data_IF_497201283142
#
_entry.id   IF_497201283142
#
_cell.length_a   1.000
_cell.length_b   1.000
_cell.length_c   1.000
_cell.angle_alpha   90.00
_cell.angle_beta   90.00
_cell.angle_gamma   90.00
#
_symmetry.space_group_name_H-M   'P 1'
#
loop_
_entity.id
_entity.type
_entity.pdbx_description
1 polymer ?
#
# COMPACT_ATOMS: atom_id res chain seq x y z
N UNK A 1 8.27 15.99 -8.07
CA UNK A 1 7.07 14.99 -8.31
C UNK A 1 7.44 13.53 -7.31
N UNK A 2 6.66 12.86 -7.75
CA UNK A 2 6.38 11.48 -6.55
C UNK A 2 7.62 10.81 -7.35
N UNK A 3 7.92 10.57 -8.88
CA UNK A 3 8.68 10.07 -9.08
C UNK A 3 10.07 10.01 -8.61
N UNK A 4 10.53 11.60 -8.05
CA UNK A 4 12.38 11.84 -7.79
C UNK A 4 11.94 11.64 -6.09
N UNK A 5 10.92 10.94 -5.55
CA UNK A 5 10.75 10.42 -3.89
C UNK A 5 11.10 9.17 -3.69
N UNK A 6 10.81 8.40 -4.84
CA UNK A 6 11.28 6.95 -5.13
C UNK A 6 12.05 6.99 -5.71
N UNK A 7 13.00 5.36 -5.08
CA UNK A 7 14.34 5.10 -5.33
C UNK A 7 14.34 3.82 -6.74
N UNK A 8 13.27 3.56 -7.01
CA UNK A 8 13.15 2.43 -8.17
C UNK A 8 14.09 1.47 -8.18
N UNK A 9 14.09 1.00 -7.34
CA UNK A 9 14.69 -0.15 -6.74
C UNK A 9 13.68 -1.69 -6.70
N UNK A 10 12.70 -1.16 -6.47
CA UNK A 10 11.83 -2.56 -6.61
C UNK A 10 11.34 -2.11 -8.00
N UNK A 11 10.54 -3.14 -8.66
CA UNK A 11 9.63 -3.12 -9.46
C UNK A 11 7.94 -2.38 -9.22
N UNK A 12 7.69 -1.55 -10.20
CA UNK A 12 6.44 -1.09 -9.48
C UNK A 12 5.45 -1.50 -10.42
N UNK A 13 4.00 -1.14 -9.85
CA UNK A 13 3.18 -1.80 -10.27
C UNK A 13 1.71 -0.61 -10.48
N UNK A 14 1.29 -0.10 -11.51
CA UNK A 14 0.69 0.86 -11.50
C UNK A 14 -0.92 0.21 -10.68
N UNK A 15 -1.85 1.33 -10.81
CA UNK A 15 -3.02 1.49 -10.06
C UNK A 15 -4.49 0.16 -10.92
N UNK A 16 -4.12 0.54 -12.30
CA UNK A 16 -4.82 -0.03 -13.19
C UNK A 16 -3.89 -1.67 -13.18
N UNK A 17 -3.13 -2.01 -13.48
CA UNK A 17 -2.84 -3.03 -13.49
C UNK A 17 -2.90 -3.64 -12.36
N UNK A 18 -2.54 -3.32 -10.86
CA UNK A 18 -2.55 -3.73 -9.69
C UNK A 18 -4.60 -4.18 -9.35
N UNK A 19 -5.12 -3.26 -9.91
CA UNK A 19 -7.02 -3.31 -9.94
C UNK A 19 -7.01 -4.91 -10.54
N UNK A 20 -6.28 -5.33 -11.68
CA UNK A 20 -6.65 -6.43 -12.24
C UNK A 20 -6.05 -8.06 -11.81
N UNK A 21 -5.04 -7.61 -10.41
CA UNK A 21 -4.68 -8.75 -10.03
C UNK A 21 -5.50 -9.63 -8.61
N UNK A 22 -6.33 -10.10 -8.99
CA UNK A 22 -7.57 -10.48 -8.09
C UNK A 22 -6.58 -12.00 -7.16
N UNK A 23 -5.68 -12.31 -7.59
CA UNK A 23 -4.92 -13.26 -6.14
C UNK A 23 -3.25 -12.66 -5.90
N UNK A 24 -3.20 -11.73 -6.21
CA UNK A 24 -2.57 -10.78 -5.41
C UNK A 24 -2.27 -10.73 -3.89
N UNK A 25 -1.37 -10.72 -2.77
CA UNK A 25 -1.74 -10.16 -1.48
C UNK A 25 -1.11 -8.53 -1.98
N UNK A 26 -2.08 -7.48 -0.84
CA UNK A 26 -2.22 -6.54 -1.03
C UNK A 26 -1.36 -6.19 0.48
N UNK A 27 -0.06 -5.38 1.21
CA UNK A 27 0.48 -5.40 1.60
C UNK A 27 0.63 -4.06 2.47
N UNK A 28 0.12 -3.35 3.40
CA UNK A 28 -0.14 -2.18 4.14
C UNK A 28 1.12 -2.15 4.78
N UNK A 29 2.18 -0.88 4.43
CA UNK A 29 3.24 -0.71 5.14
C UNK A 29 2.93 0.81 5.66
N UNK A 30 1.58 1.09 5.92
CA UNK A 30 0.98 2.31 6.79
C UNK A 30 1.24 1.87 8.40
N UNK A 31 1.19 3.41 8.94
CA UNK A 31 0.57 3.39 10.23
C UNK A 31 -0.60 2.53 10.73
N UNK A 32 -0.98 2.14 12.40
CA UNK A 32 -1.99 1.38 12.27
C UNK A 32 -2.69 2.23 12.13
N UNK A 33 -3.08 3.53 12.81
CA UNK A 33 -3.76 4.60 12.84
C UNK A 33 -4.63 5.10 11.30
N UNK A 34 -3.95 4.54 10.20
CA UNK A 34 -4.00 5.25 8.49
C UNK A 34 -4.51 3.85 8.55
N UNK A 35 -4.10 3.05 8.72
CA UNK A 35 -4.84 1.56 8.27
C UNK A 35 -6.08 1.18 8.92
N UNK A 36 -6.68 1.99 10.03
CA UNK A 36 -7.61 1.56 10.48
C UNK A 36 -8.95 2.69 9.99
N UNK A 37 -8.26 3.67 9.81
CA UNK A 37 -9.51 4.83 8.52
C UNK A 37 -9.82 3.80 7.46
N UNK A 38 -8.84 3.28 7.07
CA UNK A 38 -8.89 2.35 5.26
C UNK A 38 -8.02 1.83 4.99
N UNK A 39 -8.40 0.57 4.15
CA UNK A 39 -7.06 -0.06 3.56
C UNK A 39 -7.98 -0.82 2.12
N UNK A 40 -6.64 -1.05 1.41
CA UNK A 40 -7.25 -1.87 0.08
C UNK A 40 -7.93 -2.42 1.06
N UNK A 41 -8.97 -3.89 0.09
CA UNK A 41 -9.87 -4.89 0.57
C UNK A 41 -9.06 -6.71 1.03
N UNK A 42 -8.79 -6.65 2.02
CA UNK A 42 -7.90 -7.45 2.63
C UNK A 42 -6.71 -7.68 2.26
N UNK A 43 -6.51 -6.17 2.51
CA UNK A 43 -4.93 -5.53 2.78
C UNK A 43 -4.43 -6.57 4.07
N UNK A 44 -3.01 -7.18 3.65
CA UNK A 44 -2.04 -7.44 4.81
C UNK A 44 -1.76 -6.16 6.20
N UNK A 45 -1.78 -5.89 7.05
CA UNK A 45 -0.92 -4.61 8.09
C UNK A 45 0.13 -5.46 7.95
N UNK A 46 1.48 -4.16 8.23
CA UNK A 46 2.48 -5.38 8.52
C UNK A 46 3.21 -3.06 9.35
N UNK A 47 3.05 -2.49 9.18
CA UNK A 47 3.25 -1.37 9.83
C UNK A 47 4.71 -0.83 8.86
N UNK A 48 4.78 0.31 9.20
CA UNK A 48 6.54 0.98 9.05
C UNK A 48 7.75 1.27 10.24
N UNK A 49 7.29 2.25 11.02
CA UNK A 49 8.23 2.08 11.96
C UNK A 49 7.91 0.41 12.90
N UNK A 50 7.14 -0.03 13.14
CA UNK A 50 6.95 -0.92 13.54
C UNK A 50 6.78 -2.06 12.91
N UNK A 51 7.10 -2.12 11.96
CA UNK A 51 7.16 -3.17 10.87
C UNK A 51 7.23 -4.50 11.56
N UNK A 52 6.13 -5.55 11.48
CA UNK A 52 6.32 -6.61 11.55
C UNK A 52 5.67 -7.58 10.28
N UNK A 53 6.63 -8.46 10.10
CA UNK A 53 6.05 -9.40 9.18
C UNK A 53 5.40 -10.70 9.26
N UNK A 54 5.41 -10.95 10.62
CA UNK A 54 4.58 -12.05 11.20
C UNK A 54 3.33 -12.31 10.72
N UNK A 55 2.33 -11.40 10.27
CA UNK A 55 1.34 -11.99 9.08
C UNK A 55 1.84 -12.27 8.05
N UNK A 56 2.77 -12.45 7.58
CA UNK A 56 3.64 -13.20 6.28
C UNK A 56 4.01 -14.36 6.04
N UNK A 57 4.45 -14.85 7.30
CA UNK A 57 5.58 -16.23 7.86
C UNK A 57 4.90 -17.32 7.39
N UNK A 58 3.28 -17.42 6.69
CA UNK A 58 2.80 -18.35 6.01
C UNK A 58 2.65 -18.32 4.55
N UNK A 59 2.67 -17.32 4.27
CA UNK A 59 2.58 -16.74 2.71
C UNK A 59 3.89 -17.50 2.13
N UNK A 60 3.53 -18.01 0.77
CA UNK A 60 4.39 -18.80 -0.23
C UNK A 60 5.06 -17.79 -0.86
N UNK A 61 6.38 -17.87 -0.59
CA UNK A 61 7.25 -17.10 -1.60
C UNK A 61 7.29 -17.04 -2.67
N UNK A 62 6.29 -17.59 -3.57
CA UNK A 62 6.14 -17.13 -5.33
C UNK A 62 4.80 -16.85 -4.72
N UNK A 63 4.11 -16.16 -3.99
CA UNK A 63 2.87 -15.75 -4.18
C UNK A 63 2.61 -14.14 -4.80
N UNK A 64 2.45 -13.75 -5.33
CA UNK A 64 2.50 -12.07 -6.04
C UNK A 64 1.81 -11.38 -4.88
N UNK A 65 2.83 -10.72 -4.47
CA UNK A 65 2.50 -9.30 -3.44
C UNK A 65 3.00 -7.76 -3.75
N UNK A 66 1.81 -7.23 -3.56
CA UNK A 66 1.71 -5.78 -3.94
C UNK A 66 2.02 -5.09 -2.74
N UNK A 67 3.39 -4.43 -2.35
CA UNK A 67 3.27 -3.35 -0.94
C UNK A 67 2.42 -2.30 -1.61
N UNK A 68 1.96 -1.48 -0.76
CA UNK A 68 1.53 0.16 -0.57
C UNK A 68 1.83 0.68 0.30
N UNK A 69 1.91 2.39 0.93
CA UNK A 69 1.87 2.82 1.61
C UNK A 69 0.59 4.21 1.01
N UNK A 70 0.95 5.47 1.78
CA UNK A 70 -0.06 6.68 1.36
C UNK A 70 0.61 6.62 -0.21
N UNK A 71 2.03 6.56 -0.54
CA UNK A 71 2.15 7.23 -2.05
C UNK A 71 3.17 6.30 -2.50
N UNK A 72 3.85 5.50 -2.17
CA UNK A 72 5.07 4.26 -2.53
C UNK A 72 5.88 4.18 -1.62
N UNK A 73 6.43 5.37 -0.98
CA UNK A 73 7.64 5.77 -0.16
C UNK A 73 8.17 4.46 0.44
N UNK A 74 7.38 4.40 1.40
CA UNK A 74 7.46 3.72 2.63
C UNK A 74 7.53 2.15 2.21
N UNK A 75 6.28 1.87 1.05
CA UNK A 75 6.08 0.75 0.34
C UNK A 75 7.22 -0.06 -0.36
N UNK A 76 8.26 1.01 -0.96
CA UNK A 76 9.49 0.63 -1.64
C UNK A 76 10.54 0.13 -0.77
N UNK A 77 10.48 0.46 0.79
CA UNK A 77 11.60 -0.15 1.85
C UNK A 77 10.87 -1.28 2.20
N UNK A 78 9.75 -1.44 2.60
CA UNK A 78 8.94 -2.58 3.05
C UNK A 78 9.69 -4.03 1.77
N UNK A 79 9.02 -3.19 0.47
CA UNK A 79 9.31 -4.61 -0.91
C UNK A 79 10.64 -5.06 -0.78
N UNK A 80 11.98 -3.94 -0.82
CA UNK A 80 12.89 -3.97 -0.38
C UNK A 80 13.34 -5.87 0.34
N UNK A 81 12.55 -5.25 2.01
CA UNK A 81 13.08 -6.27 3.17
C UNK A 81 12.10 -7.63 2.39
N UNK A 82 10.93 -7.75 2.03
CA UNK A 82 10.30 -8.63 1.29
C UNK A 82 10.91 -9.38 0.40
N UNK A 83 11.83 -8.74 -0.71
CA UNK A 83 12.73 -9.37 -1.46
C UNK A 83 14.15 -10.60 -0.92
N UNK A 84 14.86 -9.56 -0.02
CA UNK A 84 15.44 -9.86 0.73
C UNK A 84 15.14 -10.57 1.55
N UNK A 85 14.03 -11.19 2.08
CA UNK A 85 13.50 -11.98 2.68
C UNK A 85 12.83 -13.68 1.47
N UNK A 86 13.36 -13.61 0.60
CA UNK A 86 13.15 -14.76 -0.23
C UNK A 86 11.70 -14.27 -1.19
N UNK A 87 10.64 -13.52 -0.90
CA UNK A 87 9.49 -13.55 -1.54
C UNK A 87 10.48 -12.63 -3.19
N UNK A 88 9.68 -13.84 -4.42
CA UNK A 88 9.95 -13.70 -5.63
C UNK A 88 9.51 -12.66 -6.38
N UNK A 89 7.93 -12.60 -5.92
CA UNK A 89 7.59 -11.65 -6.85
C UNK A 89 6.57 -10.60 -6.42
N UNK A 90 7.13 -9.21 -5.48
CA UNK A 90 7.26 -7.92 -5.33
C UNK A 90 7.15 -7.25 -5.75
N UNK A 91 5.99 -6.44 -5.67
CA UNK A 91 5.77 -4.70 -6.38
C UNK A 91 5.28 -3.77 -5.51
N UNK A 92 6.30 -2.36 -5.77
CA UNK A 92 5.45 -2.07 -5.25
C UNK A 92 4.25 -1.06 -5.87
N UNK A 93 3.72 -0.45 -4.98
CA UNK A 93 2.06 0.48 -5.96
C UNK A 93 2.64 1.61 -6.02
N UNK A 94 2.85 1.97 -7.16
CA UNK A 94 3.14 3.36 -7.45
C UNK A 94 2.05 4.11 -7.20
N UNK A 95 1.89 5.39 -6.28
CA UNK A 95 1.15 6.28 -6.22
C UNK A 95 0.54 6.09 -4.73
N UNK A 96 0.63 4.87 -4.15
CA UNK A 96 -0.42 4.28 -2.69
C UNK A 96 -1.96 3.98 -2.95
N UNK A 97 -1.96 4.26 -2.06
CA UNK A 97 -3.61 3.72 -1.83
C UNK A 97 -4.22 5.47 -2.05
N UNK A 98 -3.37 6.27 -1.62
CA UNK A 98 -3.63 7.55 -2.56
C UNK A 98 -4.45 7.80 -4.20
N UNK A 99 -3.26 7.26 -4.99
CA UNK A 99 -3.50 6.94 -6.40
C UNK A 99 -4.60 5.56 -6.67
N UNK A 100 -4.53 4.87 -5.62
CA UNK A 100 -5.70 3.92 -5.77
C UNK A 100 -7.17 4.59 -5.46
N UNK A 101 -7.18 5.51 -4.60
CA UNK A 101 -8.66 6.06 -4.19
C UNK A 101 -8.66 7.39 -5.69
N UNK A 102 -7.99 7.83 -6.03
CA UNK A 102 -8.25 8.91 -7.30
C UNK A 102 -8.43 8.13 -8.38
N UNK A 103 -8.15 6.76 -8.38
CA UNK A 103 -8.83 6.04 -9.83
C UNK A 103 -9.98 5.60 -9.43
N UNK A 104 -10.36 6.08 -8.40
CA UNK A 104 -11.81 5.25 -8.12
C UNK A 104 -12.55 3.90 -7.39
N UNK A 105 -11.28 3.23 -6.96
CA UNK A 105 -11.12 2.14 -6.45
C UNK A 105 -11.56 2.44 -5.30
N UNK A 106 -12.44 1.17 -4.36
CA UNK A 106 -12.98 1.04 -3.20
C UNK A 106 -11.77 1.08 -2.24
N UNK A 107 -12.14 1.45 -1.11
CA UNK A 107 -11.37 1.70 0.10
C UNK A 107 -12.79 0.92 1.22
N UNK A 108 -11.42 0.13 2.30
CA UNK A 108 -12.57 -0.54 3.50
C UNK A 108 -11.93 0.10 5.02
N UNK A 109 -12.54 -0.36 5.62
CA UNK A 109 -12.45 -0.30 7.22
C UNK A 109 -12.76 -1.89 7.68
N UNK A 110 -12.31 -2.11 8.86
CA UNK A 110 -12.51 -3.29 9.68
C UNK A 110 -14.38 -3.87 8.65
N UNK A 111 -15.14 -3.16 8.79
CA UNK A 111 -16.65 -3.15 8.58
C UNK A 111 -17.13 -3.63 7.35
N UNK A 112 -16.74 -1.85 6.54
CA UNK A 112 -17.56 -1.86 5.31
C UNK A 112 -16.66 -0.92 4.31
N UNK A 113 -16.80 -0.46 3.15
CA UNK A 113 -17.02 0.37 2.25
C UNK A 113 -16.82 1.62 2.71
N UNK A 114 -15.99 2.45 2.34
CA UNK A 114 -15.61 4.31 3.29
C UNK A 114 -14.88 5.04 2.15
N UNK A 115 -15.34 6.25 2.40
CA UNK A 115 -14.82 7.20 1.51
C UNK A 115 -13.65 7.96 1.61
N UNK A 116 -13.38 7.51 3.46
CA UNK A 116 -12.02 8.52 4.10
C UNK A 116 -11.01 7.36 3.78
N UNK A 117 -10.08 8.54 4.02
CA UNK A 117 -8.91 7.94 3.32
C UNK A 117 -7.41 8.96 4.43
N UNK A 118 -6.72 8.43 5.43
CA UNK A 118 -5.78 8.80 6.33
C UNK A 118 -4.60 9.75 4.94
N UNK A 119 -4.59 10.79 5.10
CA UNK A 119 -3.72 11.72 4.47
C UNK A 119 -2.49 11.99 5.03
N UNK A 120 -2.11 11.39 6.11
CA UNK A 120 -1.03 11.70 6.78
C UNK A 120 -0.47 12.66 7.48
N UNK A 121 -0.49 14.10 6.95
CA UNK A 121 -0.39 15.09 6.91
C UNK A 121 -0.83 16.26 6.04
N UNK A 122 -0.97 17.39 6.01
CA UNK A 122 -1.76 18.38 4.72
C UNK A 122 -0.64 18.37 3.87
N UNK A 123 0.63 18.41 3.55
CA UNK A 123 1.54 18.55 2.78
C UNK A 123 1.71 17.06 2.32
N UNK A 124 1.10 15.97 2.61
CA UNK A 124 1.32 15.17 1.64
C UNK A 124 -0.31 14.18 1.40
N UNK A 125 -1.19 15.15 2.02
CA UNK A 125 -2.22 15.53 1.74
C UNK A 125 -3.01 15.96 0.12
N UNK A 126 -1.95 16.80 -0.17
CA UNK A 126 -2.36 17.24 -1.56
C UNK A 126 -2.24 16.10 -2.70
N UNK A 127 -1.67 15.36 -2.36
CA UNK A 127 -1.60 14.10 -3.62
C UNK A 127 -2.82 13.06 -3.47
N UNK A 128 -3.81 13.02 -2.56
CA UNK A 128 -5.26 12.91 -2.18
C UNK A 128 -6.13 13.54 -2.83
N UNK A 129 -6.49 13.15 -4.12
CA UNK A 129 -7.30 14.32 -5.13
C UNK A 129 -8.83 13.77 -4.70
N UNK A 130 -9.56 12.50 -4.93
CA UNK A 130 -10.89 12.17 -4.75
C UNK A 130 -10.95 11.34 -3.50
N UNK A 131 -11.95 11.23 -2.75
CA UNK A 131 -12.14 10.49 -1.30
C UNK A 131 -12.18 11.88 0.29
N UNK A 132 -12.42 11.54 1.47
CA UNK A 132 -12.47 12.48 2.68
C UNK A 132 -11.39 11.74 3.38
N UNK A 133 -10.67 13.19 3.54
CA UNK A 133 -9.20 13.04 3.84
C UNK A 133 -9.38 13.07 6.06
N UNK A 134 -8.84 12.33 5.99
CA UNK A 134 -9.07 12.27 7.33
C UNK A 134 -6.97 12.57 7.91
N UNK A 135 -6.77 12.78 8.85
CA UNK A 135 -5.82 13.22 9.66
C UNK A 135 -5.38 13.04 11.00
#
# INVERSE_FOLDING_TARGET
MLKALLSHTVKEISVQEAAEKKEAIFVDSREKAEYEVSHIKGAVFVGYDNLTLKPLKSVDKSQEIIVYCSVGYRSEKVAEKLIKMGFKDVKNLYGGIFEWKNQGHPVWNDSQETEKVHAYDKKWGIWLKKGEKVY
#
